data_IF_198628184859
#
_entry.id   IF_198628184859
#
_cell.length_a   1.000
_cell.length_b   1.000
_cell.length_c   1.000
_cell.angle_alpha   90.00
_cell.angle_beta   90.00
_cell.angle_gamma   90.00
#
_symmetry.space_group_name_H-M   'P 1'
#
loop_
_entity.id
_entity.type
_entity.pdbx_description
1 polymer ?
#
# COMPACT_ATOMS: atom_id res chain seq x y z
N UNK A 1 32.36 -56.31 -30.46
CA UNK A 1 31.51 -55.89 -29.46
C UNK A 1 32.26 -55.32 -28.39
N UNK A 2 32.14 -53.97 -28.09
CA UNK A 2 32.90 -53.15 -26.97
C UNK A 2 31.59 -51.87 -26.62
N UNK A 3 30.98 -51.60 -25.87
CA UNK A 3 29.55 -51.10 -25.82
C UNK A 3 30.04 -49.29 -25.67
N UNK A 4 29.28 -48.97 -26.42
CA UNK A 4 29.03 -47.44 -26.67
C UNK A 4 28.62 -46.50 -25.87
N UNK A 5 29.06 -46.62 -24.71
CA UNK A 5 28.46 -45.45 -23.80
C UNK A 5 29.26 -45.06 -22.78
N UNK A 6 30.67 -45.37 -23.35
CA UNK A 6 31.83 -44.51 -22.71
C UNK A 6 32.42 -42.91 -23.41
N UNK A 7 31.81 -42.98 -24.47
CA UNK A 7 32.61 -41.92 -25.07
C UNK A 7 31.77 -40.81 -25.07
N UNK A 8 30.74 -40.31 -24.12
CA UNK A 8 30.10 -39.24 -23.77
C UNK A 8 30.39 -38.60 -22.50
N UNK A 9 30.87 -38.51 -21.69
CA UNK A 9 31.54 -38.28 -20.85
C UNK A 9 32.66 -37.24 -20.36
N UNK A 10 33.88 -37.29 -21.93
CA UNK A 10 34.76 -36.53 -21.69
C UNK A 10 34.54 -35.21 -22.97
N UNK A 11 33.74 -34.57 -22.97
CA UNK A 11 33.70 -33.32 -24.19
C UNK A 11 32.00 -32.77 -23.77
N UNK A 12 32.40 -32.37 -22.39
CA UNK A 12 31.96 -31.79 -21.80
C UNK A 12 32.31 -30.56 -20.59
N UNK A 13 33.45 -30.68 -20.82
CA UNK A 13 34.39 -29.79 -19.78
C UNK A 13 35.51 -28.54 -20.39
N UNK A 14 34.90 -28.36 -21.42
CA UNK A 14 35.99 -27.20 -22.04
C UNK A 14 34.79 -25.93 -22.79
N UNK A 15 33.66 -25.67 -21.84
CA UNK A 15 33.33 -24.12 -21.78
C UNK A 15 33.05 -23.22 -20.62
N UNK A 16 34.89 -23.07 -19.87
CA UNK A 16 34.64 -22.63 -18.78
C UNK A 16 35.60 -21.12 -19.12
N UNK A 17 35.13 -20.30 -19.65
CA UNK A 17 35.20 -19.17 -19.43
C UNK A 17 34.85 -17.34 -20.31
N UNK A 18 34.69 -16.50 -19.55
CA UNK A 18 34.30 -15.22 -19.74
C UNK A 18 32.99 -14.77 -19.92
N UNK A 19 31.58 -14.99 -18.79
CA UNK A 19 30.66 -13.71 -18.89
C UNK A 19 31.31 -13.06 -17.33
N UNK A 20 31.51 -12.15 -17.52
CA UNK A 20 31.96 -10.87 -16.50
C UNK A 20 30.82 -10.19 -15.86
N UNK A 21 30.59 -10.09 -14.35
CA UNK A 21 29.57 -9.91 -13.86
C UNK A 21 28.86 -8.68 -14.16
N UNK A 22 27.28 -9.03 -14.72
CA UNK A 22 26.67 -7.92 -15.24
C UNK A 22 26.26 -6.99 -14.02
N UNK A 23 26.87 -5.56 -13.94
CA UNK A 23 25.77 -4.58 -13.09
C UNK A 23 24.47 -4.46 -12.60
N UNK A 24 23.79 -5.02 -11.19
CA UNK A 24 22.82 -4.81 -11.29
C UNK A 24 22.12 -2.94 -11.03
N UNK A 25 21.37 -3.32 -12.57
CA UNK A 25 20.37 -2.50 -13.25
C UNK A 25 18.76 -2.27 -12.57
N UNK A 26 19.37 -2.07 -11.12
CA UNK A 26 18.10 -2.01 -10.03
C UNK A 26 18.19 -0.47 -9.52
N UNK A 27 18.62 0.38 -10.02
CA UNK A 27 18.82 1.92 -10.03
C UNK A 27 19.03 2.65 -11.06
N UNK A 28 18.48 2.57 -11.86
CA UNK A 28 18.03 3.53 -13.32
C UNK A 28 16.46 3.60 -13.89
N UNK A 29 15.38 3.50 -13.17
CA UNK A 29 14.22 3.99 -13.69
C UNK A 29 13.45 4.62 -12.57
N UNK A 30 13.91 5.59 -11.75
CA UNK A 30 13.35 6.70 -10.96
C UNK A 30 14.48 8.00 -11.01
N UNK A 31 15.09 8.73 -11.96
CA UNK A 31 16.26 9.70 -11.93
C UNK A 31 15.64 10.41 -12.86
N UNK A 32 15.08 10.05 -13.85
CA UNK A 32 14.61 11.02 -14.90
C UNK A 32 13.65 11.65 -14.81
N UNK A 33 12.57 11.59 -13.72
CA UNK A 33 11.15 12.13 -13.20
C UNK A 33 11.20 13.25 -11.87
N UNK A 34 12.49 13.73 -11.42
CA UNK A 34 12.84 14.77 -10.51
C UNK A 34 13.75 15.63 -10.62
N UNK A 35 14.10 15.90 -11.96
CA UNK A 35 15.16 16.98 -12.08
C UNK A 35 14.66 18.16 -12.88
N UNK A 36 13.02 18.07 -13.40
CA UNK A 36 12.56 18.93 -14.44
C UNK A 36 11.60 19.96 -13.83
N UNK A 37 11.58 19.84 -12.48
CA UNK A 37 10.88 21.02 -11.62
C UNK A 37 11.08 22.23 -10.43
N UNK A 38 12.44 22.18 -10.72
CA UNK A 38 13.14 23.63 -10.03
C UNK A 38 13.59 24.48 -10.89
N UNK A 39 13.47 25.02 -12.30
CA UNK A 39 13.56 26.11 -12.98
C UNK A 39 12.25 27.17 -13.63
N UNK A 40 11.03 26.84 -12.54
CA UNK A 40 10.08 28.19 -12.99
C UNK A 40 9.62 28.78 -11.63
N UNK A 41 10.05 29.63 -10.80
CA UNK A 41 10.08 29.95 -9.86
C UNK A 41 10.32 31.58 -9.87
N UNK A 42 11.46 31.81 -11.05
CA UNK A 42 12.15 33.14 -11.10
C UNK A 42 11.86 33.94 -12.14
N UNK A 43 11.12 34.43 -12.23
CA UNK A 43 10.94 36.04 -13.45
C UNK A 43 9.26 36.49 -13.30
N UNK A 44 9.52 37.67 -12.23
CA UNK A 44 9.20 38.84 -12.94
C UNK A 44 8.75 40.32 -11.71
N UNK A 45 10.03 41.02 -11.13
CA UNK A 45 9.49 42.57 -11.06
C UNK A 45 9.61 43.40 -12.11
N UNK A 46 8.48 44.19 -12.15
CA UNK A 46 8.83 45.78 -12.33
C UNK A 46 7.13 46.39 -12.39
N UNK A 47 6.83 46.96 -11.87
CA UNK A 47 5.59 48.18 -11.57
C UNK A 47 5.05 48.55 -12.56
N UNK A 48 3.02 48.79 -12.01
CA UNK A 48 2.76 50.28 -12.28
C UNK A 48 1.55 50.11 -11.48
N UNK A 49 1.46 51.10 -10.34
CA UNK A 49 -0.13 51.77 -9.78
C UNK A 49 -0.74 52.06 -10.45
N UNK A 50 -2.25 51.46 -10.24
CA UNK A 50 -3.22 51.94 -10.30
C UNK A 50 -4.91 51.15 -9.43
N UNK A 51 -5.38 52.35 -8.90
CA UNK A 51 -6.38 51.79 -7.84
C UNK A 51 -7.80 51.17 -7.79
N UNK A 52 -8.29 50.71 -6.73
CA UNK A 52 -9.88 50.37 -6.81
C UNK A 52 -10.06 49.84 -7.01
N UNK A 53 -10.58 48.15 -7.02
CA UNK A 53 -11.73 47.70 -6.09
C UNK A 53 -11.61 46.27 -5.94
N UNK A 54 -11.81 46.18 -4.53
CA UNK A 54 -12.65 44.49 -3.67
C UNK A 54 -13.14 44.08 -5.03
N UNK A 55 -13.16 42.77 -5.23
CA UNK A 55 -13.99 41.61 -4.53
C UNK A 55 -12.72 40.55 -4.11
N UNK A 56 -12.95 40.67 -2.18
CA UNK A 56 -12.31 39.47 -1.44
C UNK A 56 -12.81 38.34 -1.77
N UNK A 57 -12.58 37.30 -2.92
CA UNK A 57 -13.34 35.99 -3.15
C UNK A 57 -11.61 34.71 -2.83
N UNK A 58 -12.20 34.26 -1.61
CA UNK A 58 -11.31 32.46 -1.57
C UNK A 58 -10.64 31.76 -2.16
N UNK A 59 -9.52 32.64 -1.86
CA UNK A 59 -7.97 31.48 -1.91
C UNK A 59 -7.97 31.18 -0.54
N UNK A 60 -8.50 30.42 0.25
CA UNK A 60 -8.64 29.37 0.99
C UNK A 60 -7.88 28.03 0.14
N UNK A 61 -7.34 27.73 -0.26
CA UNK A 61 -6.77 26.31 -0.84
C UNK A 61 -7.27 25.54 0.30
N UNK A 62 -8.05 25.08 0.12
CA UNK A 62 -8.89 23.99 1.35
C UNK A 62 -7.26 23.09 1.20
N UNK A 63 -6.39 23.10 1.97
CA UNK A 63 -5.46 21.69 1.84
C UNK A 63 -6.16 20.96 2.54
N UNK A 64 -6.94 20.09 1.67
CA UNK A 64 -7.58 19.09 1.76
C UNK A 64 -6.61 17.40 1.64
N UNK A 65 -6.77 17.45 3.40
CA UNK A 65 -6.28 15.98 3.61
C UNK A 65 -7.07 14.82 3.80
N UNK A 66 -7.26 13.46 3.34
CA UNK A 66 -7.34 12.95 3.09
C UNK A 66 -6.89 11.95 4.79
N UNK A 67 -7.30 11.75 5.72
CA UNK A 67 -7.12 11.61 6.59
C UNK A 67 -7.70 10.21 7.42
N UNK A 68 -7.27 9.42 8.58
CA UNK A 68 -8.15 8.42 8.95
C UNK A 68 -9.07 9.17 9.59
N UNK A 69 -10.63 8.55 10.19
CA UNK A 69 -11.34 8.83 10.81
C UNK A 69 -12.40 9.84 10.10
N UNK A 70 -12.54 9.66 8.78
CA UNK A 70 -13.81 10.25 7.96
C UNK A 70 -14.98 9.46 7.72
N UNK A 71 -16.03 9.85 8.00
CA UNK A 71 -17.28 9.75 7.42
C UNK A 71 -17.20 8.89 6.09
N UNK A 72 -18.05 8.11 5.83
CA UNK A 72 -17.86 7.13 3.82
C UNK A 72 -18.37 8.97 3.08
N UNK A 73 -19.74 9.51 3.57
CA UNK A 73 -19.64 10.57 2.30
C UNK A 73 -19.00 11.76 2.55
N UNK A 74 -17.99 12.19 3.72
CA UNK A 74 -16.88 13.28 3.38
C UNK A 74 -16.08 12.52 2.32
N UNK A 75 -15.31 11.49 2.48
CA UNK A 75 -14.65 10.60 1.71
C UNK A 75 -14.86 10.29 -0.16
N UNK A 76 -16.50 9.73 -0.06
CA UNK A 76 -17.03 10.06 -1.23
C UNK A 76 -17.19 11.57 -1.96
N UNK A 77 -17.64 12.60 -1.12
CA UNK A 77 -17.56 14.22 -1.79
C UNK A 77 -16.20 14.52 -1.83
N UNK A 78 -15.02 14.24 -1.23
CA UNK A 78 -13.88 14.72 -1.71
C UNK A 78 -13.09 13.72 -3.03
N UNK A 79 -13.28 12.66 -3.23
CA UNK A 79 -13.57 11.75 -4.20
C UNK A 79 -13.94 12.50 -5.60
N UNK A 80 -15.10 12.83 -5.03
CA UNK A 80 -15.98 12.89 -6.02
C UNK A 80 -15.57 14.66 -6.87
N UNK A 81 -14.91 15.73 -6.04
CA UNK A 81 -14.25 16.87 -6.22
C UNK A 81 -12.99 16.43 -7.14
N UNK A 82 -12.02 15.29 -6.57
CA UNK A 82 -11.29 15.40 -7.78
C UNK A 82 -11.97 14.69 -9.36
N UNK A 83 -12.74 13.82 -9.30
CA UNK A 83 -12.94 13.70 -10.47
C UNK A 83 -13.59 14.44 -11.33
N UNK A 84 -13.80 15.37 -10.35
CA UNK A 84 -14.34 16.67 -11.59
C UNK A 84 -13.38 17.64 -11.75
N UNK A 85 -12.05 17.29 -11.55
CA UNK A 85 -11.01 18.58 -12.04
C UNK A 85 -11.10 17.97 -13.69
N UNK A 86 -10.82 19.16 -14.32
CA UNK A 86 -9.93 19.46 -15.80
C UNK A 86 -9.26 18.05 -16.22
N UNK A 87 -9.52 17.55 -17.21
CA UNK A 87 -8.26 16.50 -17.65
C UNK A 87 -8.15 15.23 -16.82
N UNK A 88 -9.18 14.88 -15.89
CA UNK A 88 -9.41 13.92 -14.88
C UNK A 88 -9.90 12.31 -15.92
N UNK A 89 -10.32 12.48 -16.42
CA UNK A 89 -10.61 11.05 -17.40
C UNK A 89 -9.61 11.15 -18.47
N UNK A 90 -8.91 12.00 -18.70
CA UNK A 90 -7.67 11.99 -20.07
C UNK A 90 -6.35 11.51 -19.48
N UNK A 91 -6.38 11.14 -17.96
CA UNK A 91 -4.84 10.64 -17.32
C UNK A 91 -4.81 9.54 -16.92
N UNK A 92 -3.58 9.42 -17.03
CA UNK A 92 -3.75 7.62 -16.33
C UNK A 92 -4.16 7.68 -15.20
N UNK A 93 -3.90 5.98 -15.12
CA UNK A 93 -4.87 5.34 -13.90
C UNK A 93 -4.28 5.61 -12.57
N UNK A 94 -2.42 5.30 -12.78
CA UNK A 94 -1.36 5.27 -11.37
C UNK A 94 -1.41 7.29 -11.54
N UNK A 95 -1.79 8.32 -11.99
CA UNK A 95 -1.45 9.37 -11.76
C UNK A 95 -2.98 9.88 -10.82
N UNK A 96 -4.23 9.20 -11.39
CA UNK A 96 -5.41 9.50 -10.77
C UNK A 96 -5.20 9.32 -9.31
N UNK A 97 -4.70 7.76 -9.02
CA UNK A 97 -4.29 7.61 -7.41
C UNK A 97 -3.71 8.31 -6.54
N UNK A 98 -2.13 8.71 -7.69
CA UNK A 98 -1.12 9.90 -7.14
C UNK A 98 -2.04 11.15 -6.66
N UNK A 99 -2.74 11.29 -7.61
CA UNK A 99 -3.53 12.77 -7.23
C UNK A 99 -4.13 13.11 -5.35
N UNK A 100 -5.03 11.51 -5.36
CA UNK A 100 -5.55 11.27 -3.98
C UNK A 100 -4.61 11.16 -3.08
N UNK A 101 -3.35 10.37 -3.10
CA UNK A 101 -2.78 10.11 -2.53
C UNK A 101 -1.52 11.02 -1.58
N UNK A 102 -1.23 11.89 -2.91
CA UNK A 102 -0.67 13.73 -2.30
C UNK A 102 -1.17 13.79 -1.68
N UNK A 103 -2.50 14.45 -1.71
CA UNK A 103 -3.89 14.92 -0.80
C UNK A 103 -3.93 13.80 0.60
N UNK A 104 -3.12 13.16 0.79
CA UNK A 104 -3.54 12.20 1.88
C UNK A 104 -2.50 12.23 2.89
N UNK A 105 -3.01 11.76 3.99
CA UNK A 105 -1.65 11.57 5.29
C UNK A 105 -0.71 11.00 5.24
N UNK A 106 0.50 10.37 5.98
CA UNK A 106 1.40 9.46 6.14
C UNK A 106 0.96 8.42 6.01
N UNK A 107 -0.11 8.03 6.45
CA UNK A 107 -0.79 6.48 6.68
C UNK A 107 -0.73 5.72 5.46
N UNK A 108 -1.78 6.97 5.01
CA UNK A 108 -2.36 6.70 3.57
C UNK A 108 -1.04 6.64 2.43
N UNK A 109 -0.01 7.44 2.44
CA UNK A 109 0.49 7.90 1.41
C UNK A 109 1.92 6.02 2.46
N UNK A 110 1.98 5.97 3.32
CA UNK A 110 2.78 4.51 3.54
C UNK A 110 2.50 3.39 3.35
N UNK A 111 1.04 3.41 3.33
CA UNK A 111 -0.11 2.23 2.67
C UNK A 111 0.05 2.06 0.88
N UNK A 112 0.37 3.18 0.35
CA UNK A 112 0.44 2.95 -1.00
C UNK A 112 1.56 2.72 -1.67
N UNK A 113 2.41 3.49 -0.76
CA UNK A 113 4.12 3.22 -0.67
C UNK A 113 4.35 1.50 -1.24
N UNK A 114 3.82 1.06 0.40
CA UNK A 114 3.74 -0.74 0.84
C UNK A 114 3.11 -1.10 -0.50
N UNK A 115 1.76 -0.98 -1.25
CA UNK A 115 1.00 -1.59 -2.03
C UNK A 115 1.86 -1.65 -3.31
N UNK A 116 2.45 -0.19 -3.56
CA UNK A 116 3.42 0.05 -4.62
C UNK A 116 4.52 -0.76 -4.89
N UNK A 117 5.11 -0.92 -3.96
CA UNK A 117 6.84 -2.25 -3.29
C UNK A 117 6.36 -3.08 -3.74
N UNK A 118 5.03 -3.70 -3.52
CA UNK A 118 4.98 -5.18 -3.58
C UNK A 118 4.24 -5.74 -5.25
N UNK A 119 3.78 -4.81 -6.05
CA UNK A 119 2.82 -4.91 -7.16
C UNK A 119 1.88 -5.09 -7.13
N UNK A 120 0.80 -4.81 -5.55
CA UNK A 120 -0.46 -4.94 -5.39
C UNK A 120 -1.25 -3.88 -5.29
N UNK A 121 -0.89 -2.85 -6.15
CA UNK A 121 -2.05 -1.41 -6.32
C UNK A 121 -3.26 -2.08 -6.97
N UNK A 122 -4.05 -1.46 -6.78
CA UNK A 122 -5.31 -2.17 -7.62
C UNK A 122 -4.69 -1.44 -9.20
N UNK A 123 -5.92 -2.46 -9.89
CA UNK A 123 -5.71 -2.29 -11.22
C UNK A 123 -7.07 -1.28 -12.01
N UNK A 124 -8.46 -0.64 -11.09
CA UNK A 124 -8.92 -0.02 -11.28
C UNK A 124 -9.32 0.90 -10.53
N UNK A 125 -10.18 1.99 -11.29
CA UNK A 125 -10.41 3.34 -10.22
C UNK A 125 -11.70 2.88 -9.25
N UNK A 126 -12.44 2.17 -9.35
CA UNK A 126 -13.38 1.77 -8.60
C UNK A 126 -12.84 0.85 -7.56
N UNK A 127 -12.47 -0.05 -7.81
CA UNK A 127 -10.93 -0.60 -6.61
C UNK A 127 -9.88 0.36 -5.69
N UNK A 128 -9.48 1.15 -6.63
CA UNK A 128 -8.96 2.17 -5.35
C UNK A 128 -10.04 2.86 -4.73
N UNK A 129 -10.82 3.74 -5.15
CA UNK A 129 -11.98 4.15 -4.65
C UNK A 129 -12.21 3.81 -3.21
N UNK A 130 -12.79 2.16 -3.51
CA UNK A 130 -12.86 0.89 -2.29
C UNK A 130 -12.63 1.04 -0.84
N UNK A 131 -10.98 0.80 -1.79
CA UNK A 131 -10.08 1.03 -0.69
C UNK A 131 -9.48 2.07 0.29
N UNK A 132 -9.84 2.97 -0.93
CA UNK A 132 -9.54 4.55 -0.12
C UNK A 132 -10.62 4.95 0.75
N UNK A 133 -12.04 4.72 1.03
CA UNK A 133 -12.79 4.53 1.48
C UNK A 133 -12.88 4.10 2.76
N UNK A 134 -12.44 2.74 2.71
CA UNK A 134 -11.90 1.78 3.72
C UNK A 134 -11.25 2.27 4.67
N UNK A 135 -9.57 2.74 4.16
CA UNK A 135 -8.67 2.87 4.74
C UNK A 135 -8.94 4.34 5.18
N UNK A 136 -10.15 5.52 5.10
CA UNK A 136 -10.11 6.61 5.63
C UNK A 136 -10.83 6.78 6.34
N UNK A 137 -12.24 5.69 6.71
CA UNK A 137 -13.31 5.25 7.86
C UNK A 137 -12.78 4.37 8.80
N UNK A 138 -11.42 4.07 8.67
CA UNK A 138 -10.87 3.04 9.71
C UNK A 138 -11.01 1.67 9.44
N UNK A 139 -12.11 1.71 8.41
CA UNK A 139 -12.53 0.03 8.01
C UNK A 139 -11.64 -1.02 7.74
N UNK A 140 -10.38 -0.44 7.72
CA UNK A 140 -9.25 -1.06 7.19
C UNK A 140 -8.66 -1.83 7.92
N UNK A 141 -8.57 -3.52 7.51
CA UNK A 141 -7.75 -4.17 8.65
C UNK A 141 -6.92 -3.45 9.36
N UNK A 142 -6.27 -2.67 8.56
CA UNK A 142 -4.55 -2.28 9.79
C UNK A 142 -5.25 -1.21 10.99
N UNK A 143 -6.46 -0.97 10.94
CA UNK A 143 -6.60 0.24 12.04
C UNK A 143 -6.97 -0.96 13.24
N UNK A 144 -7.51 -1.96 13.04
CA UNK A 144 -7.94 -3.05 14.28
C UNK A 144 -7.14 -3.29 15.04
N UNK A 145 -6.63 -2.48 16.27
CA UNK A 145 -5.44 -2.92 17.28
C UNK A 145 -6.27 -3.46 18.39
N UNK A 146 -5.56 -3.93 18.84
CA UNK A 146 -5.83 -5.24 20.38
C UNK A 146 -5.97 -4.54 21.13
N UNK A 147 -7.03 -4.39 22.23
CA UNK A 147 -7.31 -4.01 23.28
C UNK A 147 -6.27 -3.92 24.81
N UNK A 148 -6.31 -3.41 25.48
CA UNK A 148 -5.19 -3.41 26.84
C UNK A 148 -5.43 -4.81 27.59
N UNK A 149 -6.81 -5.27 27.83
CA UNK A 149 -7.58 -5.91 29.21
C UNK A 149 -8.29 -6.95 27.92
N UNK A 150 -8.00 -7.67 26.62
CA UNK A 150 -8.32 -8.03 25.69
C UNK A 150 -7.89 -9.16 25.19
N UNK A 151 -8.35 -10.57 25.69
CA UNK A 151 -7.86 -11.61 25.01
C UNK A 151 -7.50 -11.77 24.29
N UNK A 152 -6.40 -12.22 23.33
CA UNK A 152 -5.73 -12.70 22.30
C UNK A 152 -6.71 -13.61 21.09
N UNK A 153 -7.36 -14.29 22.14
CA UNK A 153 -8.95 -15.08 20.86
C UNK A 153 -10.02 -14.17 20.43
N UNK A 154 -10.47 -13.64 21.48
CA UNK A 154 -11.41 -12.82 21.16
C UNK A 154 -10.60 -11.35 20.03
N UNK A 155 -9.26 -11.00 20.05
CA UNK A 155 -8.89 -10.17 19.15
C UNK A 155 -8.55 -10.74 17.59
N UNK A 156 -8.28 -12.15 17.88
CA UNK A 156 -7.87 -12.52 16.63
C UNK A 156 -9.12 -13.44 15.85
N UNK A 157 -10.70 -13.50 16.51
CA UNK A 157 -11.70 -13.16 16.22
C UNK A 157 -12.10 -11.97 15.75
N UNK A 158 -11.83 -11.06 16.31
CA UNK A 158 -12.26 -10.07 15.81
C UNK A 158 -11.70 -9.48 14.34
N UNK A 159 -10.77 -10.12 14.12
CA UNK A 159 -10.08 -9.83 12.86
C UNK A 159 -10.73 -10.88 12.08
N UNK A 160 -10.39 -11.94 12.12
CA UNK A 160 -11.54 -12.81 11.44
C UNK A 160 -13.05 -12.01 10.73
N UNK A 161 -13.48 -12.00 11.57
CA UNK A 161 -15.02 -10.98 11.53
C UNK A 161 -15.12 -9.75 10.30
N UNK A 162 -13.96 -9.27 10.51
CA UNK A 162 -13.90 -7.84 10.06
C UNK A 162 -12.86 -8.65 8.28
N UNK A 163 -12.14 -9.57 8.55
CA UNK A 163 -12.01 -10.25 7.33
C UNK A 163 -12.95 -10.38 6.47
N UNK A 164 -14.35 -11.21 6.99
CA UNK A 164 -15.18 -11.76 6.46
C UNK A 164 -15.74 -10.90 5.43
N UNK A 165 -16.28 -9.43 6.94
CA UNK A 165 -16.97 -8.55 6.12
C UNK A 165 -16.67 -7.84 5.19
N UNK A 166 -14.87 -7.62 4.81
CA UNK A 166 -14.52 -6.94 4.02
C UNK A 166 -13.76 -7.66 2.78
N UNK A 167 -13.89 -9.51 2.67
CA UNK A 167 -13.64 -9.95 1.70
C UNK A 167 -12.15 -10.07 1.60
N UNK A 168 -11.66 -10.34 2.80
CA UNK A 168 -10.32 -10.20 2.96
C UNK A 168 -9.53 -11.29 2.84
N UNK A 169 -8.22 -12.27 2.11
CA UNK A 169 -8.28 -13.32 2.40
C UNK A 169 -7.20 -13.73 3.42
N UNK A 170 -7.41 -14.88 4.45
CA UNK A 170 -6.74 -15.08 6.02
C UNK A 170 -5.50 -14.56 5.68
N UNK A 171 -4.60 -14.92 4.65
CA UNK A 171 -3.06 -14.44 4.63
C UNK A 171 -3.13 -13.07 5.19
N UNK A 172 -3.39 -12.11 4.18
CA UNK A 172 -3.26 -10.77 5.18
C UNK A 172 -3.57 -10.44 6.10
N UNK A 173 -4.87 -11.27 7.13
CA UNK A 173 -4.80 -11.65 8.49
C UNK A 173 -3.52 -12.03 9.10
N UNK A 174 -3.48 -13.03 8.35
CA UNK A 174 -1.83 -13.75 8.80
C UNK A 174 -0.63 -12.94 8.93
N UNK A 175 -0.63 -12.36 7.70
CA UNK A 175 0.51 -10.82 7.59
C UNK A 175 0.68 -9.98 8.60
N UNK A 176 -0.99 -9.42 9.17
CA UNK A 176 -1.21 -8.52 10.01
C UNK A 176 -0.81 -9.37 11.88
N UNK A 177 -1.29 -10.11 11.66
CA UNK A 177 -1.05 -10.79 12.93
C UNK A 177 1.04 -11.21 13.39
N UNK A 178 1.55 -11.39 12.55
CA UNK A 178 3.22 -11.64 12.72
C UNK A 178 3.69 -10.18 12.17
N UNK A 179 3.12 -9.37 12.06
CA UNK A 179 3.54 -7.66 12.74
C UNK A 179 3.33 -7.26 14.30
N UNK A 180 2.03 -7.52 14.43
CA UNK A 180 2.21 -7.47 15.93
C UNK A 180 2.83 -7.94 17.02
N UNK A 181 2.62 -6.84 18.58
CA UNK A 181 3.54 -7.67 19.44
C UNK A 181 3.10 -8.52 20.15
N UNK A 182 3.31 -9.76 19.33
CA UNK A 182 2.37 -10.87 20.68
C UNK A 182 2.77 -11.96 21.38
N UNK A 183 2.67 -11.90 22.82
CA UNK A 183 3.83 -12.86 23.30
C UNK A 183 3.98 -14.67 22.30
N UNK A 184 5.27 -14.69 22.49
CA UNK A 184 6.18 -15.65 22.23
C UNK A 184 5.19 -16.89 21.45
N UNK A 185 4.68 -17.57 22.38
CA UNK A 185 3.88 -18.62 22.61
C UNK A 185 2.89 -18.73 20.66
N UNK A 186 2.46 -16.86 21.04
CA UNK A 186 1.10 -16.72 20.09
C UNK A 186 1.66 -16.61 18.38
N UNK A 187 3.22 -15.95 18.93
CA UNK A 187 4.13 -16.00 17.70
C UNK A 187 4.01 -17.07 16.94
N UNK A 188 4.35 -18.13 17.30
CA UNK A 188 4.26 -19.44 16.45
C UNK A 188 3.19 -19.85 15.59
N UNK A 189 2.64 -19.64 16.49
CA UNK A 189 1.14 -20.27 16.22
C UNK A 189 0.98 -19.53 14.30
N UNK A 190 1.04 -18.29 14.82
CA UNK A 190 0.72 -17.14 13.63
C UNK A 190 1.58 -17.22 12.35
N UNK A 191 2.96 -18.21 12.82
CA UNK A 191 4.24 -18.33 11.75
C UNK A 191 3.53 -19.77 11.26
N UNK A 192 2.93 -20.64 11.30
CA UNK A 192 2.24 -21.79 11.54
C UNK A 192 2.02 -21.99 10.12
N UNK A 193 2.53 -22.68 8.91
CA UNK A 193 2.01 -22.96 7.95
C UNK A 193 0.88 -23.87 7.70
N UNK A 194 0.03 -23.48 6.83
CA UNK A 194 -1.31 -24.69 6.64
C UNK A 194 -2.44 -24.25 7.78
N UNK A 195 -2.45 -23.60 8.25
CA UNK A 195 -2.88 -23.34 9.98
C UNK A 195 -4.61 -22.80 9.19
N UNK A 196 -5.32 -22.83 9.72
CA UNK A 196 -6.70 -22.24 9.47
C UNK A 196 -6.91 -20.67 11.33
N UNK A 197 -7.44 -19.50 10.53
CA UNK A 197 -7.63 -18.77 11.99
C UNK A 197 -8.66 -19.52 12.50
N UNK A 198 -9.59 -20.46 12.38
CA UNK A 198 -10.33 -20.78 13.18
C UNK A 198 -9.42 -21.87 14.07
N UNK A 199 -8.53 -22.68 13.52
CA UNK A 199 -7.47 -23.29 14.18
C UNK A 199 -6.66 -22.72 15.42
N UNK A 200 -6.39 -21.49 14.72
CA UNK A 200 -5.54 -21.04 15.59
C UNK A 200 -6.60 -20.21 16.83
N UNK A 201 -7.77 -19.48 16.72
CA UNK A 201 -8.19 -19.01 17.90
C UNK A 201 -8.58 -19.99 18.58
N UNK A 202 -8.88 -21.24 18.54
CA UNK A 202 -8.77 -22.55 19.35
C UNK A 202 -7.62 -22.66 20.13
N UNK A 203 -6.88 -23.32 19.55
CA UNK A 203 -5.23 -22.95 19.98
C UNK A 203 -4.98 -22.47 21.20
N UNK A 204 -5.40 -20.55 20.84
CA UNK A 204 -5.46 -19.23 21.54
C UNK A 204 -5.95 -19.32 22.92
N UNK A 205 -7.36 -20.01 22.66
CA UNK A 205 -8.49 -19.85 23.49
C UNK A 205 -7.93 -21.26 24.66
N UNK A 206 -7.68 -21.97 23.91
CA UNK A 206 -6.74 -23.01 25.46
C UNK A 206 -5.74 -22.92 26.14
N UNK A 207 -4.96 -22.03 25.12
CA UNK A 207 -3.98 -21.43 26.23
C UNK A 207 -4.27 -20.31 27.52
N UNK A 208 -5.25 -19.94 26.87
CA UNK A 208 -5.56 -18.34 28.31
C UNK A 208 -6.24 -19.25 28.79
N UNK A 209 -7.07 -20.39 28.89
CA UNK A 209 -8.51 -20.82 29.85
C UNK A 209 -6.94 -21.70 30.35
N UNK A 210 -6.60 -22.02 30.17
CA UNK A 210 -5.00 -23.21 31.09
C UNK A 210 -4.29 -22.24 31.90
#
# INVERSE_FOLDING_TARGET
MFSSKYLFYVQKQQRKAACAPVPSTKAKAFEDCTQNYEDNQNNNLTTANVSSSEPQNLTAASTLVFTNNMTEKEVKRELFILECESEFDNIPHKTKMMMVIKKSDSKLKDWFYEKGTDGTLPDTWEDFKAQIVDLCMEQALESLQRYNNEPWSSYVSRLKDKALSSKIPEQEVFKKLRRERAPETFRQLFYSFGVTLDSVIERINEFETN
#
